data_IF_380826814719
#
_entry.id   IF_380826814719
#
_cell.length_a   1.000
_cell.length_b   1.000
_cell.length_c   1.000
_cell.angle_alpha   90.00
_cell.angle_beta   90.00
_cell.angle_gamma   90.00
#
_symmetry.space_group_name_H-M   'P 1'
#
loop_
_entity.id
_entity.type
_entity.pdbx_description
1 polymer ?
#
# COMPACT_ATOMS: atom_id res chain seq x y z
N UNK A 1 -17.68 -21.94 8.84
CA UNK A 1 -18.39 -20.85 7.87
C UNK A 1 -17.38 -19.82 7.90
N UNK A 2 -17.18 -19.36 6.87
CA UNK A 2 -16.66 -18.09 6.62
C UNK A 2 -17.48 -16.93 6.80
N UNK A 3 -17.45 -15.43 7.73
CA UNK A 3 -18.11 -14.91 7.13
C UNK A 3 -17.11 -13.62 7.13
N UNK A 4 -17.31 -13.22 5.91
CA UNK A 4 -16.78 -11.83 5.06
C UNK A 4 -17.43 -10.92 5.37
N UNK A 5 -16.87 -9.99 6.36
CA UNK A 5 -17.83 -8.54 6.75
C UNK A 5 -17.24 -7.49 5.37
N UNK A 6 -18.12 -6.72 5.01
CA UNK A 6 -17.87 -5.67 3.85
C UNK A 6 -17.46 -4.34 5.19
N UNK A 7 -16.70 -3.69 4.67
CA UNK A 7 -16.86 -2.28 5.21
C UNK A 7 -18.28 -1.16 5.90
N UNK A 8 -18.37 -0.63 6.39
CA UNK A 8 -19.49 -0.26 7.03
C UNK A 8 -19.79 1.40 5.74
N UNK A 9 -18.33 1.94 5.62
CA UNK A 9 -18.73 2.99 4.89
C UNK A 9 -17.95 3.07 3.90
N UNK A 10 -18.05 3.75 2.87
CA UNK A 10 -17.31 3.77 1.52
C UNK A 10 -16.97 4.81 0.78
N UNK A 11 -16.32 4.90 -0.30
CA UNK A 11 -15.41 6.10 -0.44
C UNK A 11 -16.31 7.64 -0.68
N UNK A 12 -18.14 7.12 -0.80
CA UNK A 12 -18.78 8.76 -0.65
C UNK A 12 -18.67 8.88 0.57
N UNK A 13 -17.93 8.19 1.89
CA UNK A 13 -18.06 8.64 3.24
C UNK A 13 -16.97 9.56 3.62
N UNK A 14 -15.97 9.67 2.53
CA UNK A 14 -14.54 10.69 2.54
C UNK A 14 -14.88 12.01 2.18
N UNK A 15 -14.83 12.98 2.65
CA UNK A 15 -14.88 14.55 1.51
C UNK A 15 -13.49 14.96 1.95
N UNK A 16 -12.59 15.60 0.27
CA UNK A 16 -11.06 15.54 0.20
C UNK A 16 -12.01 16.72 -0.09
N UNK A 17 -11.15 17.60 1.08
CA UNK A 17 -10.98 19.47 1.13
C UNK A 17 -10.28 19.95 -0.09
N UNK A 18 -8.98 19.13 0.33
CA UNK A 18 -7.95 19.31 -0.88
C UNK A 18 -6.73 18.76 -0.58
N UNK A 19 -5.48 18.53 -1.86
CA UNK A 19 -4.65 18.09 -1.78
C UNK A 19 -3.36 18.38 -2.92
N UNK A 20 -2.06 18.36 -2.20
CA UNK A 20 -0.85 19.07 -2.44
C UNK A 20 -0.03 17.81 -2.69
N UNK A 21 1.16 18.21 -4.13
CA UNK A 21 2.20 17.12 -3.50
C UNK A 21 3.06 18.16 -2.70
N UNK A 22 3.72 17.31 -1.80
CA UNK A 22 4.47 17.72 -1.01
C UNK A 22 5.99 17.51 -1.35
N UNK A 23 5.63 16.29 -2.15
CA UNK A 23 7.33 15.71 -2.28
C UNK A 23 7.31 14.67 -4.13
N UNK A 24 8.15 14.67 -5.02
CA UNK A 24 7.92 14.04 -6.16
C UNK A 24 9.01 13.90 -6.68
N UNK A 25 9.87 13.15 -5.91
CA UNK A 25 10.71 12.28 -6.38
C UNK A 25 10.69 10.79 -7.15
N UNK A 26 11.67 10.00 -6.59
CA UNK A 26 10.89 8.62 -7.05
C UNK A 26 9.91 7.88 -6.61
N UNK A 27 9.49 8.34 -5.35
CA UNK A 27 8.76 8.76 -4.58
C UNK A 27 7.67 9.98 -4.54
N UNK A 28 6.35 9.75 -5.14
CA UNK A 28 5.75 10.89 -4.60
C UNK A 28 4.70 10.92 -3.42
N UNK A 29 4.65 11.64 -3.04
CA UNK A 29 4.09 12.35 -1.73
C UNK A 29 2.87 13.20 -1.82
N UNK A 30 1.43 13.10 -1.56
CA UNK A 30 0.49 14.32 -1.49
C UNK A 30 0.38 14.24 0.58
N UNK A 31 0.12 15.78 0.16
CA UNK A 31 -0.87 15.58 1.36
C UNK A 31 -2.08 15.72 1.39
N UNK A 32 -2.93 15.46 1.64
CA UNK A 32 -4.68 15.18 1.74
C UNK A 32 -5.00 15.91 2.68
N UNK A 33 -5.66 16.99 2.95
CA UNK A 33 -6.85 17.74 4.41
C UNK A 33 -8.07 17.17 3.64
N UNK A 34 -9.08 16.37 4.33
CA UNK A 34 -10.12 15.69 4.43
C UNK A 34 -10.93 15.61 5.65
N UNK A 35 -11.74 14.84 5.47
CA UNK A 35 -12.58 14.81 6.89
C UNK A 35 -13.33 13.06 6.41
N UNK A 36 -13.51 12.50 7.34
CA UNK A 36 -14.54 11.12 7.05
C UNK A 36 -15.35 10.76 8.17
N UNK A 37 -16.49 10.02 7.79
CA UNK A 37 -17.93 10.04 8.71
C UNK A 37 -17.25 8.99 10.00
N UNK A 38 -17.67 9.22 11.04
CA UNK A 38 -17.62 8.99 12.47
C UNK A 38 -18.54 7.40 12.32
N UNK A 39 -17.88 6.93 12.97
CA UNK A 39 -18.25 5.16 13.13
C UNK A 39 -19.95 5.50 14.12
N UNK A 40 -20.70 5.27 14.00
CA UNK A 40 -22.48 5.13 14.49
C UNK A 40 -22.72 6.33 14.54
N UNK A 41 -22.33 7.34 13.79
CA UNK A 41 -22.56 8.71 13.43
C UNK A 41 -23.05 8.90 12.46
N UNK A 42 -23.80 10.47 12.31
CA UNK A 42 -24.24 11.20 10.89
C UNK A 42 -23.31 12.07 11.09
N UNK A 43 -22.56 12.26 11.53
CA UNK A 43 -21.11 13.35 11.35
C UNK A 43 -19.51 12.97 11.13
N UNK A 44 -19.47 13.83 10.44
CA UNK A 44 -17.94 13.92 9.87
C UNK A 44 -16.57 14.12 10.78
N UNK A 45 -15.14 14.25 11.01
CA UNK A 45 -14.57 14.23 11.58
C UNK A 45 -14.37 15.98 11.47
N UNK A 46 -13.64 17.02 12.29
CA UNK A 46 -12.37 17.86 11.58
C UNK A 46 -11.96 17.38 10.77
N UNK A 47 -11.54 18.77 9.78
CA UNK A 47 -10.30 18.35 8.70
C UNK A 47 -9.30 18.02 9.16
N UNK A 48 -8.90 16.73 9.21
CA UNK A 48 -7.43 16.21 9.74
C UNK A 48 -6.73 15.92 8.31
N UNK A 49 -5.46 16.53 8.51
CA UNK A 49 -4.11 16.24 7.10
C UNK A 49 -3.21 14.67 7.23
N UNK A 50 -3.46 13.93 6.37
CA UNK A 50 -2.80 12.88 6.10
C UNK A 50 -1.87 13.15 4.85
N UNK A 51 -0.69 12.51 5.29
CA UNK A 51 0.38 12.45 3.89
C UNK A 51 0.22 10.71 2.87
N UNK A 52 -0.02 10.25 1.85
CA UNK A 52 0.04 9.82 0.95
C UNK A 52 0.86 9.58 -0.04
N UNK A 53 1.94 8.06 0.51
CA UNK A 53 2.61 8.03 -0.81
C UNK A 53 2.07 7.46 -1.73
N UNK A 54 1.98 8.03 -3.11
CA UNK A 54 1.40 7.60 -4.27
C UNK A 54 2.80 6.52 -4.86
N UNK A 55 2.16 5.63 -5.49
CA UNK A 55 3.09 4.28 -5.83
C UNK A 55 2.45 3.81 -7.30
N UNK A 56 3.15 2.95 -8.26
CA UNK A 56 2.51 2.68 -9.51
C UNK A 56 1.95 1.51 -9.15
N UNK A 57 0.79 0.96 -9.99
CA UNK A 57 0.91 -0.04 -9.61
C UNK A 57 1.33 -1.70 -9.81
N UNK A 58 1.62 -2.51 -9.17
CA UNK A 58 2.69 -3.46 -9.19
C UNK A 58 1.90 -4.92 -9.41
N UNK A 59 2.04 -5.97 -10.12
CA UNK A 59 1.92 -7.18 -9.89
C UNK A 59 2.98 -8.32 -9.84
N UNK A 60 2.94 -9.23 -8.87
CA UNK A 60 3.40 -10.26 -9.09
C UNK A 60 3.27 -11.51 -9.02
N UNK A 61 4.06 -12.41 -9.36
CA UNK A 61 3.93 -13.90 -9.37
C UNK A 61 4.92 -14.74 -8.92
N UNK A 62 4.11 -16.26 -7.70
CA UNK A 62 5.00 -16.83 -7.17
C UNK A 62 4.86 -18.22 -8.44
N UNK A 63 6.14 -18.47 -8.52
CA UNK A 63 6.39 -19.62 -9.70
C UNK A 63 6.57 -20.93 -8.68
N UNK A 64 5.54 -21.69 -9.32
CA UNK A 64 5.73 -23.14 -8.18
C UNK A 64 6.32 -24.36 -9.45
N UNK A 65 8.04 -24.82 -9.35
CA UNK A 65 8.18 -25.84 -9.95
C UNK A 65 7.48 -27.40 -9.31
N UNK A 66 6.14 -27.38 -10.21
CA UNK A 66 5.24 -28.92 -9.98
C UNK A 66 6.19 -30.55 -9.70
N UNK A 67 7.55 -30.11 -10.34
CA UNK A 67 8.13 -31.05 -10.80
C UNK A 67 9.07 -31.67 -9.52
N UNK A 68 9.75 -30.36 -9.14
CA UNK A 68 10.88 -30.47 -8.03
C UNK A 68 10.07 -30.43 -6.50
N UNK A 69 8.49 -29.39 -6.94
CA UNK A 69 7.50 -29.44 -5.75
C UNK A 69 8.43 -28.16 -4.61
N UNK A 70 8.93 -27.21 -5.81
CA UNK A 70 9.93 -26.22 -5.21
C UNK A 70 8.94 -24.73 -5.95
N UNK A 71 9.07 -23.50 -5.12
CA UNK A 71 9.22 -22.38 -5.14
C UNK A 71 10.18 -21.61 -5.70
N UNK A 72 10.07 -20.91 -7.28
CA UNK A 72 11.32 -20.24 -7.32
C UNK A 72 11.32 -18.48 -6.94
N UNK A 73 12.65 -18.13 -6.45
CA UNK A 73 12.23 -16.40 -5.63
C UNK A 73 13.40 -15.92 -6.45
N UNK A 74 13.58 -15.00 -5.98
CA UNK A 74 14.67 -14.21 -6.41
C UNK A 74 15.28 -13.16 -4.98
N UNK A 75 16.55 -12.91 -5.26
CA UNK A 75 16.88 -12.51 -3.95
C UNK A 75 17.47 -10.90 -5.00
N UNK A 76 17.46 -10.02 -4.07
CA UNK A 76 17.36 -8.48 -4.07
C UNK A 76 18.21 -7.76 -3.01
N UNK A 77 18.76 -6.74 -3.67
CA UNK A 77 19.39 -5.78 -2.38
C UNK A 77 17.42 -4.72 -2.40
N UNK A 78 17.21 -4.50 -0.67
CA UNK A 78 16.28 -2.97 -0.92
C UNK A 78 16.76 -2.54 0.17
N UNK A 79 16.42 -0.98 -0.45
CA UNK A 79 16.94 -0.06 0.64
C UNK A 79 16.66 0.26 1.84
N UNK A 80 15.39 -0.36 1.98
CA UNK A 80 14.39 0.16 3.10
C UNK A 80 14.51 -1.62 4.38
N UNK A 81 15.12 -2.24 3.73
CA UNK A 81 16.23 -3.29 4.77
C UNK A 81 17.33 -3.52 5.48
N UNK A 82 18.19 -1.78 4.79
CA UNK A 82 19.44 -1.82 4.62
C UNK A 82 19.90 -2.03 6.30
N UNK A 83 18.99 -1.83 7.58
CA UNK A 83 19.20 -1.27 8.69
C UNK A 83 18.38 -2.93 9.39
N UNK A 84 18.53 -4.03 8.50
CA UNK A 84 18.40 -5.21 8.94
C UNK A 84 19.66 -5.54 9.68
N UNK A 85 19.50 -6.15 10.68
CA UNK A 85 21.00 -6.70 11.03
C UNK A 85 21.26 -8.39 10.26
N UNK A 86 20.28 -8.78 9.64
CA UNK A 86 20.66 -10.00 8.74
C UNK A 86 21.13 -9.54 7.50
N UNK A 87 20.77 -9.34 6.81
CA UNK A 87 20.50 -8.77 5.13
C UNK A 87 19.68 -7.37 4.96
N UNK A 88 20.47 -6.57 3.91
CA UNK A 88 19.46 -6.12 2.99
C UNK A 88 19.04 -6.44 1.69
N UNK A 89 19.62 -8.24 1.66
CA UNK A 89 18.95 -8.99 0.87
C UNK A 89 17.83 -9.43 0.69
N UNK A 90 16.53 -9.28 0.22
CA UNK A 90 15.52 -9.79 0.19
C UNK A 90 15.27 -11.13 -0.37
N UNK A 91 14.66 -12.28 0.00
CA UNK A 91 14.26 -13.21 -0.63
C UNK A 91 12.26 -13.01 -1.08
N UNK A 92 12.51 -12.51 -2.19
CA UNK A 92 11.22 -12.35 -2.82
C UNK A 92 10.48 -12.85 -3.61
N UNK A 93 9.27 -12.79 -3.96
CA UNK A 93 8.65 -13.55 -5.63
C UNK A 93 9.11 -12.38 -7.17
N UNK A 94 8.82 -12.94 -7.80
CA UNK A 94 8.98 -12.16 -9.23
C UNK A 94 7.97 -11.39 -9.65
N UNK A 95 8.15 -9.80 -9.32
CA UNK A 95 7.17 -9.04 -9.15
C UNK A 95 7.74 -7.74 -10.24
N UNK A 96 6.82 -6.73 -11.27
CA UNK A 96 7.31 -5.85 -11.19
C UNK A 96 5.65 -4.49 -11.64
N UNK A 97 6.40 -3.08 -12.12
CA UNK A 97 5.20 -1.80 -12.23
C UNK A 97 4.56 -2.19 -13.52
N UNK A 98 3.50 -2.27 -13.46
CA UNK A 98 2.40 -2.15 -14.27
C UNK A 98 2.41 -0.82 -15.15
N UNK A 99 2.53 -0.93 -16.25
CA UNK A 99 2.50 0.26 -17.45
C UNK A 99 1.25 0.97 -17.88
#
# INVERSE_FOLDING_TARGET
MNIIKQATYHSEDVQIVDRAFVFQGFVQVEKENLRHRLFNQTEYTAVISRELIQRPEAAGVLIYDDAQQKFALIEQFRIGAMDDQDSAWQLEIIAGVLD
#
